data_IF_368240170772
#
_entry.id   IF_368240170772
#
_cell.length_a   1.000
_cell.length_b   1.000
_cell.length_c   1.000
_cell.angle_alpha   90.00
_cell.angle_beta   90.00
_cell.angle_gamma   90.00
#
_symmetry.space_group_name_H-M   'P 1'
#
loop_
_entity.id
_entity.type
_entity.pdbx_description
1 polymer ?
#
# COMPACT_ATOMS: atom_id res chain seq x y z
N UNK A 1 -19.06 1.05 14.48
CA UNK A 1 -18.87 2.19 15.42
C UNK A 1 -17.56 2.33 15.27
N UNK A 2 -17.32 2.95 15.95
CA UNK A 2 -16.04 4.36 15.61
C UNK A 2 -14.63 3.59 15.57
N UNK A 3 -14.72 2.52 16.30
CA UNK A 3 -13.67 1.39 16.18
C UNK A 3 -13.24 0.88 14.53
N UNK A 4 -14.38 0.78 13.73
CA UNK A 4 -13.94 0.05 12.32
C UNK A 4 -14.10 1.77 11.82
N UNK A 5 -14.25 2.84 12.09
CA UNK A 5 -14.40 3.88 10.52
C UNK A 5 -13.54 4.81 11.12
N UNK A 6 -12.88 4.56 12.40
CA UNK A 6 -11.60 5.91 12.23
C UNK A 6 -10.54 5.43 12.11
N UNK A 7 -10.51 4.15 12.12
CA UNK A 7 -8.89 3.63 10.96
C UNK A 7 -9.21 4.04 9.74
N UNK A 8 -10.37 3.12 9.13
CA UNK A 8 -10.48 3.62 7.61
C UNK A 8 -10.58 5.13 7.14
N UNK A 9 -10.85 5.88 7.99
CA UNK A 9 -10.82 7.35 7.89
C UNK A 9 -9.65 8.17 8.08
N UNK A 10 -8.99 7.69 8.88
CA UNK A 10 -7.15 8.21 8.96
C UNK A 10 -6.49 7.89 7.76
N UNK A 11 -6.57 6.63 6.98
CA UNK A 11 -6.11 6.00 6.24
C UNK A 11 -6.40 6.45 4.73
N UNK A 12 -7.48 7.27 4.83
CA UNK A 12 -7.95 7.87 3.67
C UNK A 12 -7.59 9.01 3.40
N UNK A 13 -8.37 10.23 4.29
CA UNK A 13 -7.27 11.38 4.50
C UNK A 13 -5.76 11.37 4.65
N UNK A 14 -5.03 11.07 5.07
CA UNK A 14 -4.25 11.05 5.62
C UNK A 14 -3.52 10.53 4.10
N UNK A 15 -3.75 9.63 3.76
CA UNK A 15 -2.83 8.92 2.08
C UNK A 15 -3.69 10.06 0.96
N UNK A 16 -4.66 10.62 0.87
CA UNK A 16 -4.97 11.63 0.01
C UNK A 16 -4.16 12.68 -0.11
N UNK A 17 -4.34 12.81 1.08
CA UNK A 17 -3.57 14.69 1.80
C UNK A 17 -1.84 14.69 1.54
N UNK A 18 -1.44 13.33 1.60
CA UNK A 18 0.06 13.13 1.38
C UNK A 18 0.02 13.13 -0.44
N UNK A 19 -0.76 12.20 -0.89
CA UNK A 19 -0.69 11.94 -2.71
C UNK A 19 -1.27 13.50 -3.14
N UNK A 20 -1.95 14.78 -2.49
CA UNK A 20 -1.72 16.04 -2.87
C UNK A 20 -0.59 16.82 -3.02
N UNK A 21 -0.08 16.77 -1.73
CA UNK A 21 1.28 16.90 -1.35
C UNK A 21 2.20 17.22 -1.98
N UNK A 22 2.44 15.65 -2.51
CA UNK A 22 3.47 15.19 -3.54
C UNK A 22 3.23 15.82 -4.53
N UNK A 23 2.12 16.08 -5.58
CA UNK A 23 1.70 16.26 -6.26
C UNK A 23 2.21 17.98 -6.43
N UNK A 24 1.85 18.62 -5.84
CA UNK A 24 2.08 20.12 -5.63
C UNK A 24 3.81 20.49 -5.80
N UNK A 25 4.79 19.41 -4.98
CA UNK A 25 6.14 19.51 -5.16
C UNK A 25 6.87 18.66 -6.11
N UNK A 26 6.07 17.78 -6.49
CA UNK A 26 6.96 17.32 -7.85
C UNK A 26 6.24 17.58 -8.98
N UNK A 27 5.33 18.89 -9.61
CA UNK A 27 5.29 19.21 -10.28
C UNK A 27 6.14 20.21 -11.05
N UNK A 28 7.28 19.45 -11.57
CA UNK A 28 8.40 19.99 -12.85
C UNK A 28 7.05 19.74 -14.50
N UNK A 29 6.63 20.68 -14.31
CA UNK A 29 5.78 20.91 -15.56
C UNK A 29 4.67 19.47 -16.08
N UNK A 30 5.23 18.29 -16.30
CA UNK A 30 4.06 17.23 -17.34
C UNK A 30 3.55 16.50 -16.83
N UNK A 31 3.60 15.82 -15.18
CA UNK A 31 2.70 14.98 -14.98
C UNK A 31 1.48 15.40 -13.96
N UNK A 32 0.24 15.50 -14.64
CA UNK A 32 -0.82 15.80 -13.72
C UNK A 32 -1.24 14.75 -13.24
N UNK A 33 -1.04 14.85 -12.11
CA UNK A 33 -1.47 13.33 -11.04
C UNK A 33 -2.76 12.81 -11.44
N UNK A 34 -2.85 11.84 -12.68
CA UNK A 34 -4.02 11.12 -12.52
C UNK A 34 -4.96 10.31 -11.23
N UNK A 35 -6.41 11.01 -11.47
CA UNK A 35 -6.91 10.65 -10.30
C UNK A 35 -7.09 8.65 -10.27
N UNK A 36 -6.94 8.27 -9.22
CA UNK A 36 -6.79 7.17 -8.72
C UNK A 36 -8.38 6.38 -9.11
N UNK A 37 -7.86 5.50 -10.17
CA UNK A 37 -9.23 4.32 -10.37
C UNK A 37 -9.57 3.77 -9.81
N UNK A 38 -10.79 2.89 -9.68
CA UNK A 38 -11.68 2.33 -8.58
C UNK A 38 -10.58 0.76 -8.42
N UNK A 39 -9.96 0.54 -9.85
CA UNK A 39 -9.53 -1.01 -9.78
C UNK A 39 -8.08 -0.39 -8.63
N UNK A 40 -7.47 0.95 -8.10
CA UNK A 40 -6.20 0.83 -7.53
C UNK A 40 -7.12 1.21 -6.32
N UNK A 41 -8.45 1.82 -5.82
CA UNK A 41 -9.04 1.87 -4.75
C UNK A 41 -9.04 0.19 -4.20
N UNK A 42 -9.59 -0.33 -4.87
CA UNK A 42 -10.22 -1.68 -4.43
C UNK A 42 -8.97 -2.70 -4.54
N UNK A 43 -7.81 -2.71 -4.79
CA UNK A 43 -6.52 -3.49 -5.01
C UNK A 43 -5.78 -2.95 -3.46
N UNK A 44 -6.09 -1.28 -2.58
CA UNK A 44 -5.52 -0.97 -1.78
C UNK A 44 -6.99 -1.77 -0.63
N UNK A 45 -7.90 -1.06 -1.02
CA UNK A 45 -8.91 -1.40 0.59
C UNK A 45 -9.65 -2.31 0.09
N UNK A 46 -9.69 -3.53 -1.01
CA UNK A 46 -10.61 -4.71 -1.14
C UNK A 46 -10.73 -5.57 0.00
N UNK A 47 -9.51 -6.09 0.55
CA UNK A 47 -9.44 -7.38 1.58
C UNK A 47 -10.12 -6.59 3.03
N UNK A 48 -9.32 -5.16 3.30
CA UNK A 48 -10.06 -4.90 4.37
C UNK A 48 -11.40 -4.06 4.33
N UNK A 49 -12.26 -4.18 2.98
CA UNK A 49 -13.54 -3.89 2.49
C UNK A 49 -14.60 -5.14 2.89
N UNK A 50 -13.63 -6.66 2.26
CA UNK A 50 -14.20 -7.75 2.31
C UNK A 50 -14.08 -8.38 3.52
N UNK A 51 -13.55 -8.32 4.33
CA UNK A 51 -13.23 -8.43 5.86
C UNK A 51 -14.39 -7.64 6.88
N UNK A 52 -14.42 -6.53 6.83
CA UNK A 52 -15.31 -5.49 6.90
C UNK A 52 -17.15 -6.26 6.92
N UNK A 53 -17.46 -6.45 5.67
CA UNK A 53 -18.25 -7.43 4.75
C UNK A 53 -18.78 -8.79 5.72
N UNK A 54 -17.78 -9.24 5.20
CA UNK A 54 -17.40 -10.98 6.03
C UNK A 54 -18.62 -10.85 7.72
N UNK A 55 -17.38 -9.42 8.87
CA UNK A 55 -18.04 -9.26 9.99
C UNK A 55 -19.63 -9.06 9.78
N UNK A 56 -19.98 -7.88 8.87
CA UNK A 56 -21.42 -7.20 8.78
C UNK A 56 -22.44 -8.66 8.78
N UNK A 57 -22.39 -9.47 7.73
CA UNK A 57 -23.07 -10.39 7.47
C UNK A 57 -23.72 -11.63 7.48
N UNK A 58 -21.89 -12.04 7.91
CA UNK A 58 -21.53 -13.41 8.39
C UNK A 58 -21.95 -13.73 10.52
N UNK A 59 -23.01 -14.58 10.50
CA UNK A 59 -23.13 -14.59 12.31
C UNK A 59 -21.85 -15.69 12.85
N UNK A 60 -21.07 -14.97 13.23
CA UNK A 60 -19.57 -15.58 13.61
C UNK A 60 -19.46 -15.90 15.13
N UNK A 61 -18.88 -16.82 15.18
CA UNK A 61 -18.28 -16.95 16.76
C UNK A 61 -17.38 -15.78 16.83
N UNK A 62 -17.20 -15.51 18.80
CA UNK A 62 -16.48 -14.15 19.01
C UNK A 62 -14.95 -14.13 18.35
N UNK A 63 -14.02 -14.87 17.95
CA UNK A 63 -12.83 -15.78 17.06
C UNK A 63 -13.29 -14.88 16.25
N UNK A 64 -14.03 -15.39 15.62
CA UNK A 64 -14.01 -14.84 14.18
C UNK A 64 -14.21 -13.96 13.45
N UNK A 65 -15.50 -13.14 14.25
CA UNK A 65 -15.47 -11.90 14.72
C UNK A 65 -14.05 -10.48 14.89
N UNK A 66 -13.27 -11.87 16.03
CA UNK A 66 -12.21 -10.70 15.97
C UNK A 66 -11.22 -11.13 14.94
N UNK A 67 -11.01 -12.26 14.60
CA UNK A 67 -9.98 -12.31 13.42
C UNK A 67 -10.38 -11.20 12.32
N UNK A 68 -11.56 -10.95 12.16
CA UNK A 68 -12.02 -10.45 10.69
C UNK A 68 -11.75 -8.53 10.93
N UNK A 69 -12.02 -8.19 12.17
CA UNK A 69 -11.44 -6.92 13.06
C UNK A 69 -9.85 -6.66 12.63
N UNK A 70 -9.38 -7.72 13.34
CA UNK A 70 -7.77 -7.34 13.24
C UNK A 70 -7.24 -7.78 11.80
N UNK A 71 -7.77 -8.78 10.99
CA UNK A 71 -7.09 -8.76 9.67
C UNK A 71 -7.71 -7.34 9.12
N UNK A 72 -9.10 -6.84 9.00
CA UNK A 72 -9.37 -5.50 8.14
C UNK A 72 -8.19 -4.79 9.12
N UNK A 73 -7.78 -4.54 10.50
CA UNK A 73 -6.61 -3.17 10.83
C UNK A 73 -5.43 -4.31 10.10
N UNK A 74 -4.88 -4.96 10.05
CA UNK A 74 -4.16 -5.54 9.33
C UNK A 74 -3.59 -5.03 8.02
N UNK A 75 -4.76 -5.49 7.02
CA UNK A 75 -4.82 -5.08 5.76
C UNK A 75 -4.81 -3.43 5.57
N UNK A 76 -5.54 -2.43 6.28
CA UNK A 76 -5.31 -0.96 6.18
C UNK A 76 -3.94 -0.33 6.65
N UNK A 77 -3.27 -0.99 7.86
CA UNK A 77 -1.89 -1.05 8.11
C UNK A 77 -1.51 -1.25 6.78
N UNK A 78 -1.24 -2.08 6.26
CA UNK A 78 -0.37 -2.39 5.23
C UNK A 78 -0.31 -1.53 3.83
N UNK A 79 -1.68 -0.98 3.47
CA UNK A 79 -2.19 -0.12 2.82
C UNK A 79 -1.76 1.41 3.20
N UNK A 80 -1.41 1.50 4.02
CA UNK A 80 -0.95 2.74 4.50
C UNK A 80 0.43 2.67 4.52
N UNK A 81 1.15 1.70 5.07
CA UNK A 81 2.71 1.55 5.35
C UNK A 81 3.20 1.48 3.62
N UNK A 82 2.32 0.93 2.88
CA UNK A 82 2.67 0.69 1.48
C UNK A 82 2.60 2.13 0.61
N UNK A 83 1.24 2.96 0.50
CA UNK A 83 1.27 4.68 0.15
C UNK A 83 2.08 5.37 0.84
N UNK A 84 2.49 5.36 2.17
CA UNK A 84 3.71 6.12 2.88
C UNK A 84 4.85 6.30 2.14
N UNK A 85 5.23 4.79 2.21
CA UNK A 85 6.75 5.03 1.36
C UNK A 85 6.61 5.05 0.56
N UNK A 86 5.71 5.24 -0.62
CA UNK A 86 5.68 5.47 -2.08
C UNK A 86 5.82 7.03 -1.96
N UNK A 87 4.67 7.48 -1.48
CA UNK A 87 4.58 8.93 -1.29
C UNK A 87 5.47 10.23 -0.80
N UNK A 88 6.18 9.27 0.40
CA UNK A 88 7.40 10.35 1.61
C UNK A 88 8.68 9.41 0.95
N UNK A 89 8.78 8.41 0.71
CA UNK A 89 10.27 7.83 0.33
C UNK A 89 10.51 8.48 -0.74
N UNK A 90 10.48 9.10 -1.86
CA UNK A 90 10.77 10.18 -3.01
C UNK A 90 11.35 11.73 -2.46
N UNK A 91 10.84 11.99 -1.10
CA UNK A 91 11.58 13.00 -0.49
C UNK A 91 12.82 12.50 0.41
N UNK A 92 12.78 11.60 0.56
CA UNK A 92 14.34 11.23 1.34
C UNK A 92 15.75 11.73 0.79
N UNK A 93 16.41 11.96 1.58
CA UNK A 93 18.03 12.43 1.18
C UNK A 93 18.33 11.37 0.29
N UNK A 94 18.08 10.11 0.47
CA UNK A 94 18.93 8.63 -0.02
C UNK A 94 18.53 8.40 -1.40
N UNK A 95 19.17 7.94 -2.18
CA UNK A 95 18.98 6.89 -3.47
C UNK A 95 18.38 5.69 -3.09
N UNK A 96 17.00 5.27 -3.58
CA UNK A 96 16.71 3.92 -3.04
C UNK A 96 17.57 2.64 -4.06
N UNK A 97 16.85 1.65 -3.56
CA UNK A 97 17.67 0.67 -3.53
C UNK A 97 16.78 -0.63 -4.15
N UNK A 98 16.89 -1.43 -5.85
CA UNK A 98 16.38 -2.14 -6.22
C UNK A 98 16.22 -3.75 -5.23
N UNK A 99 15.35 -4.22 -4.49
CA UNK A 99 15.40 -5.55 -3.93
C UNK A 99 16.31 -6.45 -4.76
N UNK A 100 16.09 -6.54 -6.34
CA UNK A 100 15.77 -7.64 -7.47
C UNK A 100 18.13 -7.23 -7.11
N UNK A 101 18.20 -6.17 -7.89
CA UNK A 101 19.92 -6.12 -8.30
C UNK A 101 20.53 -5.48 -7.10
N UNK A 102 20.44 -5.51 -6.22
CA UNK A 102 21.01 -4.49 -5.18
C UNK A 102 21.79 -3.48 -5.14
N UNK A 103 21.24 -2.57 -6.70
CA UNK A 103 21.94 -1.53 -7.11
C UNK A 103 21.01 -0.08 -6.89
N UNK A 104 21.19 0.77 -6.47
CA UNK A 104 20.36 2.41 -6.92
C UNK A 104 19.52 2.32 -7.97
N UNK A 105 18.69 3.04 -7.83
CA UNK A 105 17.43 3.63 -8.57
C UNK A 105 16.77 4.31 -8.62
N UNK A 106 16.37 4.81 -9.49
CA UNK A 106 15.27 5.87 -8.94
C UNK A 106 14.30 5.95 -8.58
N UNK A 107 13.66 7.10 -8.09
CA UNK A 107 12.73 7.14 -6.74
C UNK A 107 11.27 6.88 -7.54
N UNK A 108 10.33 5.75 -6.85
CA UNK A 108 9.19 5.30 -7.35
C UNK A 108 9.09 4.08 -8.12
N UNK A 109 10.67 3.59 -8.60
CA UNK A 109 10.41 2.39 -9.10
C UNK A 109 9.75 1.28 -8.22
N UNK A 110 9.10 0.53 -8.80
CA UNK A 110 8.27 -0.67 -8.09
C UNK A 110 9.56 -1.63 -8.07
N UNK A 111 9.09 -2.30 -6.49
CA UNK A 111 10.46 -2.89 -5.94
C UNK A 111 11.60 -2.75 -5.75
N UNK A 112 11.19 -1.01 -5.27
CA UNK A 112 12.83 -0.29 -5.15
C UNK A 112 12.21 0.26 -3.34
N UNK A 113 13.39 0.08 -2.52
CA UNK A 113 13.47 0.39 -1.33
C UNK A 113 14.22 1.69 -0.76
N UNK A 114 13.85 2.46 0.24
CA UNK A 114 14.67 3.29 0.97
C UNK A 114 14.28 3.30 2.04
N UNK A 115 15.42 4.10 2.70
CA UNK A 115 15.15 4.42 4.35
C UNK A 115 14.27 4.87 4.64
N UNK A 116 13.88 6.42 3.97
CA UNK A 116 12.76 7.19 4.29
C UNK A 116 11.51 6.56 3.83
N UNK A 117 11.44 5.98 2.86
CA UNK A 117 10.48 5.07 2.50
C UNK A 117 9.81 3.91 3.66
N UNK A 118 10.95 3.36 4.12
CA UNK A 118 10.66 2.25 5.47
C UNK A 118 10.06 3.08 6.35
N UNK A 119 10.82 4.56 6.95
CA UNK A 119 10.24 4.84 8.09
C UNK A 119 9.00 5.46 7.87
N UNK A 120 8.82 5.76 7.02
CA UNK A 120 6.90 6.58 6.38
C UNK A 120 6.31 5.33 6.92
N UNK A 121 6.77 4.67 5.73
CA UNK A 121 5.88 3.14 6.50
C UNK A 121 5.34 3.06 7.95
N UNK A 122 6.29 2.91 8.50
CA UNK A 122 6.24 2.62 9.72
C UNK A 122 5.11 3.53 10.56
N UNK A 123 5.25 5.20 10.03
CA UNK A 123 4.56 6.16 10.56
C UNK A 123 2.65 5.56 10.06
N UNK A 124 2.80 5.21 8.99
CA UNK A 124 1.57 4.85 8.30
C UNK A 124 0.76 3.73 9.40
N UNK A 125 1.63 2.52 9.15
CA UNK A 125 1.22 1.17 10.08
C UNK A 125 0.92 2.13 11.31
N UNK A 126 1.51 3.00 12.15
CA UNK A 126 1.11 3.37 13.30
C UNK A 126 -0.16 4.44 13.40
N UNK A 127 -0.28 4.98 11.99
CA UNK A 127 -1.51 5.82 12.38
C UNK A 127 -2.97 5.11 12.07
N UNK A 128 -2.87 4.15 11.75
CA UNK A 128 -3.46 3.18 11.39
C UNK A 128 -3.63 2.15 12.85
N UNK A 129 -2.99 1.91 13.37
CA UNK A 129 -3.18 1.46 15.17
C UNK A 129 -3.47 2.61 15.97
N UNK A 130 -3.18 3.74 15.98
CA UNK A 130 -3.10 4.42 16.53
C UNK A 130 -4.99 4.58 16.36
N UNK A 131 -5.67 4.70 15.41
CA UNK A 131 -7.05 5.28 15.61
C UNK A 131 -7.82 4.54 15.51
N UNK A 132 -7.38 3.00 15.80
CA UNK A 132 -7.86 1.80 16.30
C UNK A 132 -8.02 2.17 17.83
N UNK A 133 -7.11 2.50 17.96
CA UNK A 133 -6.72 2.36 19.62
C UNK A 133 -7.90 3.73 19.91
N UNK A 134 -7.75 4.83 19.04
CA UNK A 134 -8.79 5.84 19.56
C UNK A 134 -10.07 5.36 19.95
N UNK A 135 -10.61 4.96 18.38
CA UNK A 135 -11.72 4.69 18.36
C UNK A 135 -12.37 3.96 19.13
N UNK A 136 -11.69 3.33 20.49
CA UNK A 136 -12.21 2.33 21.20
C UNK A 136 -12.49 1.13 20.43
N UNK A 137 -11.61 0.16 20.05
CA UNK A 137 -11.08 -0.57 19.59
C UNK A 137 -12.33 -2.23 19.00
N UNK A 138 -13.17 -1.17 18.53
CA UNK A 138 -13.91 -1.97 17.65
C UNK A 138 -14.64 -3.63 18.53
N UNK A 139 -14.08 -4.37 17.84
CA UNK A 139 -14.78 -5.55 18.69
C UNK A 139 -13.94 -5.86 19.70
N UNK A 140 -12.43 -5.55 19.53
CA UNK A 140 -11.24 -6.04 20.07
C UNK A 140 -10.34 -5.09 21.20
N UNK A 141 -10.28 -4.74 22.21
CA UNK A 141 -9.56 -4.24 22.93
C UNK A 141 -8.05 -4.35 22.42
N UNK A 142 -7.51 -2.89 21.99
CA UNK A 142 -5.90 -2.75 21.52
C UNK A 142 -4.98 -2.66 22.82
N UNK A 143 -4.65 -3.43 23.21
CA UNK A 143 -3.60 -3.55 23.88
C UNK A 143 -2.35 -3.18 23.31
N UNK A 144 -1.03 -2.99 23.82
CA UNK A 144 0.53 -3.00 23.24
C UNK A 144 0.81 -3.81 22.63
N UNK A 145 0.59 -4.98 22.67
CA UNK A 145 0.64 -5.97 21.79
C UNK A 145 0.04 -6.02 20.37
N UNK A 146 -1.28 -5.78 20.95
CA UNK A 146 -2.38 -5.61 19.38
C UNK A 146 -1.96 -4.57 18.74
N UNK A 147 -1.36 -3.44 19.07
CA UNK A 147 -1.03 -2.28 18.83
C UNK A 147 0.30 -2.90 17.68
N UNK A 148 1.03 -3.58 17.88
CA UNK A 148 2.93 -3.98 17.61
C UNK A 148 1.83 -4.59 16.63
N UNK A 149 1.04 -5.80 16.83
CA UNK A 149 0.91 -6.42 15.51
C UNK A 149 0.15 -6.19 14.39
N UNK A 150 -0.59 -4.93 14.85
CA UNK A 150 -1.20 -4.33 13.44
C UNK A 150 0.07 -3.70 12.67
N UNK A 151 1.25 -2.60 13.57
CA UNK A 151 1.82 -1.90 12.81
C UNK A 151 3.05 -3.37 12.14
N UNK A 152 3.40 -4.52 12.98
CA UNK A 152 4.05 -5.05 11.85
C UNK A 152 3.60 -6.40 10.83
N UNK A 153 2.11 -6.27 10.71
CA UNK A 153 1.29 -6.70 9.86
C UNK A 153 1.46 -5.92 8.80
N UNK A 154 1.16 -4.19 8.88
CA UNK A 154 1.52 -3.01 7.92
C UNK A 154 2.84 -3.67 7.41
N UNK A 155 3.86 -3.46 8.08
CA UNK A 155 5.41 -3.65 7.85
C UNK A 155 5.69 -5.05 6.91
N UNK A 156 5.20 -5.76 7.14
CA UNK A 156 4.86 -7.03 6.56
C UNK A 156 4.31 -7.22 4.76
N UNK A 157 3.29 -6.24 4.82
CA UNK A 157 2.48 -6.18 3.55
C UNK A 157 3.28 -5.18 3.05
N UNK A 158 3.89 -4.19 3.23
CA UNK A 158 4.78 -3.07 2.62
C UNK A 158 5.70 -4.06 1.62
N UNK A 159 6.85 -4.92 3.02
CA UNK A 159 7.89 -5.62 2.13
C UNK A 159 7.10 -6.87 1.08
N UNK A 160 6.16 -6.81 1.48
CA UNK A 160 5.23 -8.20 0.42
C UNK A 160 5.11 -7.56 -0.83
N UNK A 161 4.83 -6.39 -0.68
CA UNK A 161 4.81 -5.64 -2.05
C UNK A 161 5.92 -5.13 -2.98
N UNK A 162 6.70 -4.70 -2.24
CA UNK A 162 7.72 -4.31 -2.64
C UNK A 162 9.18 -5.57 -3.27
N UNK A 163 8.27 -7.02 -2.88
CA UNK A 163 9.03 -8.07 -3.60
C UNK A 163 8.10 -8.72 -4.37
N UNK A 164 6.82 -8.16 -4.02
CA UNK A 164 6.11 -8.90 -5.30
C UNK A 164 6.24 -7.66 -6.55
N UNK A 165 6.31 -6.74 -5.99
CA UNK A 165 7.05 -5.46 -7.44
C UNK A 165 8.06 -5.70 -8.10
N UNK A 166 8.90 -6.27 -7.07
CA UNK A 166 10.69 -6.92 -7.55
C UNK A 166 10.27 -7.55 -8.91
N UNK A 167 9.71 -8.91 -8.25
CA UNK A 167 10.10 -10.10 -8.75
C UNK A 167 9.14 -10.47 -9.91
N UNK A 168 7.70 -9.94 -8.94
CA UNK A 168 6.51 -10.53 -10.29
C UNK A 168 5.72 -9.62 -10.82
N UNK A 169 5.65 -8.46 -10.68
CA UNK A 169 5.39 -7.60 -11.57
C UNK A 169 5.76 -7.32 -12.71
N UNK A 170 4.63 -7.40 -14.03
CA UNK A 170 5.17 -7.19 -15.67
C UNK A 170 5.62 -5.70 -15.70
N UNK A 171 7.05 -5.70 -16.63
CA UNK A 171 7.60 -4.32 -16.72
C UNK A 171 7.53 -4.04 -18.34
N UNK A 172 7.21 -3.67 -18.85
CA UNK A 172 7.41 -3.51 -20.92
C UNK A 172 8.50 -2.58 -21.08
N UNK A 173 9.14 -2.51 -22.06
CA UNK A 173 9.82 -1.80 -22.83
C UNK A 173 8.49 -0.92 -24.45
N UNK A 174 8.51 0.45 -23.61
CA UNK A 174 7.57 1.51 -24.79
C UNK A 174 8.36 1.11 -26.40
N UNK A 175 7.89 0.74 -27.01
CA UNK A 175 8.79 0.27 -28.00
C UNK A 175 8.61 2.01 -29.04
N UNK A 176 8.19 3.21 -28.67
CA UNK A 176 7.95 4.30 -29.55
C UNK A 176 9.13 5.11 -28.41
N UNK A 177 9.27 5.18 -27.33
CA UNK A 177 9.46 5.85 -26.42
C UNK A 177 11.02 5.09 -26.05
N UNK A 178 11.10 3.76 -25.54
CA UNK A 178 12.09 3.09 -25.68
C UNK A 178 12.15 3.08 -23.80
N UNK A 179 11.18 3.69 -23.12
CA UNK A 179 11.46 3.56 -21.87
C UNK A 179 10.95 2.45 -20.95
N UNK A 180 10.67 2.01 -19.85
CA UNK A 180 10.14 1.00 -18.55
C UNK A 180 9.14 1.53 -18.10
N UNK A 181 7.93 0.92 -18.21
CA UNK A 181 6.69 1.23 -18.07
C UNK A 181 6.20 -0.04 -17.44
N UNK A 182 5.04 0.09 -16.54
CA UNK A 182 4.21 -0.74 -15.86
C UNK A 182 3.14 -1.48 -16.80
N UNK A 183 2.66 -0.84 -17.93
CA UNK A 183 1.85 -1.41 -18.48
C UNK A 183 1.79 -0.65 -20.06
N UNK A 184 1.20 -2.06 -20.67
CA UNK A 184 1.85 -1.53 -22.39
C UNK A 184 1.14 -0.35 -22.76
N UNK A 185 1.85 0.38 -23.38
CA UNK A 185 1.18 1.55 -24.07
C UNK A 185 0.78 0.92 -25.43
N UNK A 186 1.25 0.37 -25.65
CA UNK A 186 1.34 -0.06 -27.02
C UNK A 186 1.00 -1.61 -27.85
N UNK A 187 0.48 -2.42 -28.35
CA UNK A 187 0.49 -3.53 -28.57
C UNK A 187 1.70 -4.09 -29.05
N UNK A 188 2.55 -3.18 -29.55
CA UNK A 188 4.26 -3.89 -29.31
C UNK A 188 5.40 -3.81 -28.49
N UNK A 189 4.31 -3.39 -27.34
CA UNK A 189 5.05 -3.03 -26.02
C UNK A 189 5.61 -4.48 -25.74
N UNK A 190 6.82 -4.81 -25.41
CA UNK A 190 7.82 -5.93 -25.01
C UNK A 190 7.91 -6.15 -23.74
N UNK A 191 7.61 -7.08 -23.32
CA UNK A 191 7.26 -7.70 -21.55
C UNK A 191 8.70 -7.94 -21.73
N UNK A 192 9.48 -7.02 -20.54
CA UNK A 192 10.73 -7.29 -20.22
C UNK A 192 11.40 -8.37 -19.07
N UNK A 193 10.04 -8.63 -18.12
CA UNK A 193 10.07 -9.21 -16.94
C UNK A 193 9.01 -9.09 -16.35
N UNK A 194 8.71 -10.12 -15.26
CA UNK A 194 7.57 -10.69 -14.50
C UNK A 194 6.20 -11.31 -15.41
N UNK A 195 5.10 -11.29 -14.61
CA UNK A 195 4.11 -12.16 -15.37
C UNK A 195 2.97 -11.14 -16.03
N UNK A 196 2.40 -11.21 -16.99
CA UNK A 196 1.78 -10.15 -18.29
C UNK A 196 0.50 -9.79 -17.38
N UNK A 197 0.03 -11.26 -16.20
CA UNK A 197 -1.00 -11.12 -15.13
C UNK A 197 -0.86 -10.35 -14.05
N UNK A 198 0.40 -10.35 -13.34
CA UNK A 198 0.61 -8.95 -12.24
C UNK A 198 0.92 -7.51 -12.52
N UNK A 199 0.16 -6.88 -12.54
CA UNK A 199 0.34 -5.39 -12.54
C UNK A 199 0.44 -4.88 -11.17
N UNK A 200 0.76 -3.89 -11.13
CA UNK A 200 0.42 -2.98 -9.75
C UNK A 200 -0.37 -3.43 -8.72
N UNK A 201 -1.51 -2.89 -9.79
CA UNK A 201 -3.18 -3.36 -8.35
C UNK A 201 -2.83 -4.99 -7.83
N UNK A 202 -2.53 -6.22 -8.70
CA UNK A 202 -2.50 -7.31 -8.03
C UNK A 202 -1.28 -6.98 -7.10
N UNK A 203 -0.03 -6.82 -7.30
CA UNK A 203 1.06 -6.33 -6.27
C UNK A 203 0.45 -5.92 -5.01
N UNK A 204 -0.27 -4.44 -5.10
CA UNK A 204 -0.90 -4.37 -3.88
C UNK A 204 -1.80 -4.80 -3.12
N UNK A 205 -2.69 -5.59 -3.99
CA UNK A 205 -3.65 -6.45 -3.28
C UNK A 205 -3.18 -7.93 -2.67
N UNK A 206 -1.77 -8.05 -2.85
CA UNK A 206 -0.92 -9.04 -2.40
C UNK A 206 -0.31 -8.40 -1.17
N UNK A 207 0.09 -7.22 -1.07
CA UNK A 207 0.36 -6.84 0.19
C UNK A 207 -0.11 -6.33 1.06
N UNK A 208 -1.82 -6.17 0.80
CA UNK A 208 -3.12 -6.15 1.86
C UNK A 208 -3.58 -7.26 2.14
N UNK A 209 -3.28 -8.48 1.80
CA UNK A 209 -3.91 -10.15 1.70
C UNK A 209 -3.03 -10.33 3.01
#
# INVERSE_FOLDING_TARGET
GWGWALPGFVFFVLSSALSRLRATFTTGADEEVAPRTLRQVLANGGVAWGLLAAFAVLPGRPLFLEACYLGFLGALAAAAADTWATELGVWGTGQPWSLRTGAPVPAGQSGAVSVGGTAAAAIGAVSVAAAAMLGGGGSVSISGETFLGIVGAGLVGMVTDSLAGAFLQARYRDSATGRVVEQPTAPDAVLLRGWRRIDNDVVNLLGTA
#
